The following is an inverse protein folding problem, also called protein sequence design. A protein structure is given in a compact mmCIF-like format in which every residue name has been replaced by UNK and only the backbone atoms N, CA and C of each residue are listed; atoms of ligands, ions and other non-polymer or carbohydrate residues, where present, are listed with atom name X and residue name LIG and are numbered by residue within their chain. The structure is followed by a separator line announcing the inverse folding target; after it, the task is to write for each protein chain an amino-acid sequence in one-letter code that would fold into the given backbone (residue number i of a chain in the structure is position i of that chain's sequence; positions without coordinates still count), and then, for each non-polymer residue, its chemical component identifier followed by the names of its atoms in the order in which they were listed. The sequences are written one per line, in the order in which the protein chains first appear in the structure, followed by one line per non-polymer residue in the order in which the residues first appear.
data_IF_753158344884
#
_entry.id   IF_753158344884
#
_cell.length_a   1.000
_cell.length_b   1.000
_cell.length_c   1.000
_cell.angle_alpha   90.00
_cell.angle_beta   90.00
_cell.angle_gamma   90.00
#
_symmetry.space_group_name_H-M   'P 1'
#
loop_
_entity.id
_entity.type
_entity.pdbx_description
1 polymer ?
#
# COMPACT_ATOMS: atom_id res chain seq x y z
N UNK A 1 24.40 10.74 8.64
CA UNK A 1 24.96 11.42 7.39
C UNK A 1 24.44 12.71 6.74
N UNK A 2 24.94 13.75 7.06
CA UNK A 2 24.80 14.62 6.45
C UNK A 2 26.38 15.24 5.25
N UNK A 3 25.99 15.21 4.37
CA UNK A 3 26.96 15.42 3.05
C UNK A 3 26.80 16.73 2.59
N UNK A 4 27.59 17.55 2.95
CA UNK A 4 27.67 19.12 2.35
C UNK A 4 28.10 19.32 0.87
N UNK A 5 27.67 19.85 0.14
CA UNK A 5 28.05 20.37 -1.09
C UNK A 5 29.18 21.52 -1.04
N UNK A 6 29.85 21.42 -1.75
CA UNK A 6 30.81 22.49 -2.38
C UNK A 6 30.12 22.98 -3.59
N UNK A 7 30.35 23.90 -3.63
CA UNK A 7 30.05 25.18 -5.10
C UNK A 7 31.21 25.24 -5.72
N UNK A 8 31.78 25.08 -7.37
CA UNK A 8 32.21 25.58 -8.04
C UNK A 8 32.49 27.33 -7.78
N UNK A 9 33.50 27.20 -8.55
CA UNK A 9 33.21 28.74 -8.94
C UNK A 9 32.35 29.35 -10.33
N UNK A 10 31.86 28.57 -11.29
CA UNK A 10 31.14 28.38 -12.24
C UNK A 10 29.61 27.89 -11.78
N UNK A 11 29.71 27.67 -10.83
CA UNK A 11 28.46 27.11 -9.66
C UNK A 11 27.93 28.14 -9.05
N UNK A 12 29.01 29.27 -8.47
CA UNK A 12 28.10 29.95 -7.86
C UNK A 12 28.05 31.18 -8.79
N UNK A 13 28.45 31.26 -9.70
CA UNK A 13 28.26 32.21 -11.13
C UNK A 13 26.75 32.36 -11.13
N UNK A 14 26.41 31.11 -11.57
CA UNK A 14 25.25 30.21 -12.34
C UNK A 14 24.21 30.50 -10.74
N UNK A 15 24.54 30.10 -9.79
CA UNK A 15 23.25 30.31 -8.69
C UNK A 15 23.47 32.28 -8.00
N UNK A 16 23.98 33.13 -8.34
CA UNK A 16 23.72 34.26 -8.81
C UNK A 16 23.08 34.54 -9.73
N UNK A 17 23.23 34.14 -11.41
CA UNK A 17 22.41 34.43 -12.08
C UNK A 17 20.92 34.07 -11.58
N UNK A 18 20.88 32.92 -11.11
CA UNK A 18 19.56 32.42 -10.56
C UNK A 18 18.80 33.72 -9.71
N UNK A 19 19.88 33.94 -8.57
CA UNK A 19 19.42 34.81 -7.94
C UNK A 19 17.93 36.34 -8.63
N UNK A 20 18.80 36.72 -9.50
CA UNK A 20 18.46 37.96 -10.29
C UNK A 20 17.28 37.21 -11.55
N UNK A 21 16.42 36.09 -11.60
CA UNK A 21 15.89 35.22 -12.46
C UNK A 21 16.15 34.25 -13.49
N UNK A 22 17.31 33.57 -13.55
CA UNK A 22 17.26 32.57 -14.34
C UNK A 22 16.77 31.41 -13.60
N UNK A 23 16.67 30.54 -14.03
CA UNK A 23 16.08 29.12 -13.87
C UNK A 23 17.75 28.10 -13.85
N UNK A 24 17.40 27.26 -12.84
CA UNK A 24 18.56 26.95 -12.44
C UNK A 24 17.70 25.38 -13.29
N UNK A 25 18.50 24.92 -13.80
CA UNK A 25 18.35 23.82 -14.73
C UNK A 25 19.21 22.31 -14.72
N UNK A 26 19.22 21.33 -13.93
CA UNK A 26 19.96 20.39 -13.30
C UNK A 26 19.88 19.36 -14.96
N UNK A 27 20.86 19.18 -15.71
CA UNK A 27 20.93 18.40 -16.50
C UNK A 27 21.39 16.80 -16.28
N UNK A 28 22.65 16.90 -15.19
CA UNK A 28 22.68 15.86 -15.01
C UNK A 28 23.50 15.62 -13.49
N UNK A 29 23.23 14.67 -12.75
CA UNK A 29 24.30 13.94 -11.54
C UNK A 29 24.48 12.82 -12.31
N UNK A 30 26.24 12.93 -11.24
CA UNK A 30 26.79 11.52 -11.58
C UNK A 30 28.15 11.21 -10.43
N UNK A 31 27.74 9.83 -9.87
CA UNK A 31 28.78 9.46 -9.23
C UNK A 31 30.21 9.02 -9.74
N UNK A 32 31.22 9.62 -8.61
CA UNK A 32 32.64 9.54 -9.23
C UNK A 32 33.46 8.32 -7.73
N UNK A 33 34.40 7.74 -8.10
CA UNK A 33 34.84 7.01 -7.28
C UNK A 33 36.61 8.15 -6.91
N UNK A 34 36.68 8.94 -7.71
CA UNK A 34 38.22 9.71 -7.45
C UNK A 34 37.66 10.83 -6.52
N UNK A 35 39.16 11.60 -6.05
CA UNK A 35 38.69 12.59 -4.96
C UNK A 35 38.88 14.28 -5.99
N UNK A 36 37.73 14.89 -6.40
CA UNK A 36 38.73 15.96 -6.99
C UNK A 36 39.02 16.89 -6.16
N UNK A 37 40.48 17.41 -6.00
CA UNK A 37 41.66 18.08 -5.62
C UNK A 37 41.13 19.45 -5.07
N UNK A 38 40.36 20.55 -5.96
CA UNK A 38 39.89 21.73 -5.70
C UNK A 38 38.78 21.94 -6.59
N UNK A 39 37.50 22.00 -5.55
CA UNK A 39 36.54 22.01 -6.24
C UNK A 39 35.77 22.97 -6.68
N UNK A 40 36.08 23.75 -6.05
CA UNK A 40 36.01 25.70 -6.90
C UNK A 40 36.27 26.00 -8.12
N UNK A 41 37.48 25.67 -8.39
CA UNK A 41 37.90 25.19 -9.82
C UNK A 41 37.85 24.04 -10.80
N UNK A 42 36.95 22.85 -10.17
CA UNK A 42 36.98 22.03 -11.06
C UNK A 42 35.73 22.30 -12.03
N UNK A 43 35.86 21.43 -13.55
CA UNK A 43 34.92 21.60 -14.76
C UNK A 43 34.18 20.15 -14.33
N UNK A 44 35.02 19.34 -14.14
CA UNK A 44 34.60 18.22 -13.97
C UNK A 44 34.85 17.15 -12.57
N UNK A 45 34.11 15.98 -12.29
CA UNK A 45 34.77 15.02 -11.02
C UNK A 45 36.10 14.18 -11.68
N UNK A 46 36.78 14.14 -10.78
CA UNK A 46 38.34 13.27 -11.01
C UNK A 46 38.15 12.39 -11.63
N UNK A 47 36.95 11.51 -11.45
CA UNK A 47 36.76 10.28 -12.16
C UNK A 47 35.39 9.58 -12.04
N UNK A 48 34.35 9.86 -12.69
CA UNK A 48 33.52 9.51 -13.07
C UNK A 48 32.79 8.00 -13.45
N UNK A 49 32.10 7.20 -12.75
CA UNK A 49 31.58 5.74 -13.02
C UNK A 49 30.37 5.90 -13.68
N UNK A 50 29.75 6.36 -13.18
CA UNK A 50 28.02 6.41 -13.61
C UNK A 50 27.02 7.46 -13.32
N UNK A 51 26.33 7.78 -14.71
CA UNK A 51 25.25 8.74 -14.54
C UNK A 51 24.00 8.50 -13.65
N UNK A 52 23.24 8.98 -12.70
CA UNK A 52 22.36 9.16 -11.86
C UNK A 52 21.16 9.06 -11.97
N UNK A 53 19.98 8.32 -11.85
CA UNK A 53 18.77 9.25 -12.85
C UNK A 53 18.35 9.82 -11.52
N UNK A 54 17.77 10.96 -12.46
CA UNK A 54 17.61 12.29 -12.15
C UNK A 54 15.91 12.41 -11.82
N UNK A 55 15.07 12.37 -10.41
CA UNK A 55 13.34 12.66 -10.64
C UNK A 55 13.41 14.05 -10.66
N UNK A 56 11.81 14.07 -10.89
CA UNK A 56 11.17 15.44 -10.52
C UNK A 56 11.73 16.40 -9.13
N UNK A 57 12.20 17.70 -9.69
CA UNK A 57 12.84 18.42 -8.42
C UNK A 57 11.07 18.75 -7.60
N UNK A 58 11.41 19.35 -6.42
CA UNK A 58 9.95 19.90 -5.51
C UNK A 58 11.05 20.76 -4.81
N UNK A 59 9.83 22.27 -4.52
CA UNK A 59 10.06 23.24 -3.73
C UNK A 59 9.31 23.32 -2.50
N UNK A 60 10.03 23.40 -1.07
CA UNK A 60 9.10 23.51 -0.12
C UNK A 60 9.40 24.51 0.31
N UNK A 61 8.61 25.91 0.34
CA UNK A 61 9.33 26.67 1.05
C UNK A 61 10.71 27.50 0.34
N UNK A 62 11.73 27.69 1.37
CA UNK A 62 12.95 28.09 0.85
C UNK A 62 14.05 27.24 0.20
N UNK A 63 13.45 25.94 0.17
CA UNK A 63 14.10 24.31 -0.36
C UNK A 63 13.86 23.75 -1.39
N UNK A 64 14.52 23.90 -2.42
CA UNK A 64 14.62 22.84 -3.10
C UNK A 64 15.04 21.15 -2.97
N UNK A 65 14.77 20.40 -3.39
CA UNK A 65 14.92 19.13 -3.06
C UNK A 65 14.67 18.01 -4.51
N UNK A 66 15.86 17.82 -4.86
CA UNK A 66 16.27 16.78 -6.30
C UNK A 66 16.49 15.52 -5.47
N UNK A 67 15.41 14.64 -6.59
CA UNK A 67 15.54 13.06 -6.33
C UNK A 67 16.73 12.51 -7.22
N UNK A 68 17.48 11.84 -6.43
CA UNK A 68 18.66 11.21 -7.59
C UNK A 68 18.79 9.36 -6.90
N UNK A 69 18.38 9.05 -7.52
CA UNK A 69 18.59 7.33 -7.62
C UNK A 69 20.10 6.77 -8.70
N UNK A 70 20.59 6.15 -8.11
CA UNK A 70 21.82 5.26 -8.22
C UNK A 70 21.41 3.78 -8.07
N UNK A 71 21.50 2.85 -9.66
CA UNK A 71 21.58 1.72 -9.41
C UNK A 71 22.68 0.90 -10.03
N UNK A 72 23.12 0.10 -9.14
CA UNK A 72 24.21 -0.95 -9.71
C UNK A 72 23.46 -2.12 -10.63
N UNK A 73 22.68 -2.32 -10.65
CA UNK A 73 21.82 -3.68 -11.95
C UNK A 73 22.60 -3.28 -13.16
N UNK A 74 23.38 -1.97 -13.74
CA UNK A 74 23.56 -2.28 -15.40
C UNK A 74 25.06 -1.10 -15.11
N UNK A 75 25.84 -1.91 -14.03
CA UNK A 75 27.29 -1.47 -13.83
C UNK A 75 27.80 -2.64 -14.24
N UNK A 76 28.89 -2.41 -15.05
CA UNK A 76 30.10 -3.56 -15.87
C UNK A 76 31.41 -3.92 -14.66
N UNK A 77 31.57 -2.99 -13.61
CA UNK A 77 32.78 -2.75 -12.79
C UNK A 77 31.78 -2.16 -11.12
N UNK A 78 32.65 -3.06 -10.64
CA UNK A 78 32.30 -2.53 -8.81
C UNK A 78 33.04 -1.09 -8.86
N UNK A 79 32.80 -0.60 -7.88
CA UNK A 79 33.52 1.03 -7.75
C UNK A 79 33.29 1.04 -6.22
N UNK A 80 33.85 2.09 -5.58
CA UNK A 80 33.55 2.71 -4.00
C UNK A 80 33.27 4.28 -4.77
N UNK A 81 31.51 4.55 -4.43
CA UNK A 81 31.66 5.74 -4.05
C UNK A 81 32.01 6.72 -3.40
N UNK A 82 32.69 8.08 -3.81
CA UNK A 82 33.40 8.84 -2.93
C UNK A 82 33.15 10.34 -3.06
N UNK A 83 32.51 10.79 -4.41
CA UNK A 83 32.10 11.46 -4.39
C UNK A 83 30.28 11.82 -5.40
N UNK A 84 29.85 12.76 -5.67
CA UNK A 84 28.65 13.53 -6.42
C UNK A 84 28.68 14.23 -7.10
N UNK A 85 28.66 14.77 -8.63
CA UNK A 85 29.09 15.81 -9.19
C UNK A 85 27.31 16.49 -9.98
N UNK A 86 26.97 17.40 -9.49
CA UNK A 86 25.75 17.53 -9.86
C UNK A 86 26.57 18.60 -11.40
N UNK A 87 25.61 18.13 -12.46
CA UNK A 87 25.90 19.35 -13.50
C UNK A 87 24.90 20.26 -14.38
N UNK A 88 24.82 21.39 -14.43
CA UNK A 88 23.80 22.24 -14.51
C UNK A 88 23.74 23.01 -15.88
N UNK A 89 23.15 23.67 -16.70
CA UNK A 89 23.08 24.65 -17.47
C UNK A 89 23.25 26.01 -16.94
N UNK A 90 23.86 26.49 -18.00
CA UNK A 90 24.35 27.99 -17.83
C UNK A 90 23.67 28.57 -18.88
N UNK A 91 23.20 29.37 -18.78
CA UNK A 91 22.72 30.55 -20.08
C UNK A 91 23.99 30.75 -20.89
N UNK A 92 25.02 31.01 -20.47
CA UNK A 92 26.21 31.78 -21.52
C UNK A 92 27.07 30.69 -21.49
N UNK A 93 27.26 29.38 -21.02
CA UNK A 93 28.55 28.88 -20.73
C UNK A 93 28.07 27.10 -21.08
N UNK A 94 26.74 27.35 -21.51
CA UNK A 94 26.38 25.61 -21.32
C UNK A 94 26.59 25.26 -20.22
N UNK A 95 26.78 23.40 -20.63
CA UNK A 95 26.55 22.77 -19.09
C UNK A 95 27.82 22.84 -18.21
N UNK A 96 27.73 22.98 -16.95
CA UNK A 96 28.76 23.18 -16.09
C UNK A 96 28.60 22.06 -14.85
N UNK A 97 30.13 22.24 -14.17
CA UNK A 97 29.98 21.43 -13.30
C UNK A 97 29.77 22.56 -11.77
N UNK A 98 28.20 22.26 -11.05
CA UNK A 98 27.71 23.24 -10.37
C UNK A 98 27.88 23.13 -9.20
N UNK A 99 27.90 21.79 -8.63
CA UNK A 99 28.76 21.43 -7.43
C UNK A 99 29.01 20.07 -7.31
N UNK A 100 29.63 19.89 -6.31
CA UNK A 100 30.30 18.63 -5.61
C UNK A 100 30.16 18.06 -4.62
N UNK A 101 29.55 16.79 -4.23
CA UNK A 101 29.21 16.73 -2.49
C UNK A 101 30.32 15.46 -2.70
N UNK A 102 30.67 15.46 -1.24
CA UNK A 102 31.85 14.41 -0.89
C UNK A 102 30.89 13.24 -0.28
N UNK A 103 31.49 12.52 0.08
CA UNK A 103 30.49 10.89 1.04
C UNK A 103 31.54 11.15 1.89
N UNK A 104 31.49 11.61 3.64
CA UNK A 104 31.92 11.39 5.00
C UNK A 104 32.45 9.50 5.04
N UNK A 105 31.58 8.99 4.60
CA UNK A 105 31.76 7.22 4.42
C UNK A 105 31.39 6.83 2.87
N UNK A 106 32.87 6.07 2.07
CA UNK A 106 32.44 5.64 1.06
C UNK A 106 32.03 4.60 0.71
N UNK A 107 30.66 4.41 -0.36
CA UNK A 107 29.88 3.44 0.00
C UNK A 107 30.26 2.32 -1.44
N UNK A 108 30.40 1.22 -1.17
CA UNK A 108 30.87 0.25 -1.86
C UNK A 108 29.62 -0.04 -3.13
N UNK A 109 29.74 -0.14 -4.33
CA UNK A 109 28.75 -0.44 -4.94
C UNK A 109 29.11 -1.59 -6.15
N UNK A 110 28.55 -2.55 -5.77
CA UNK A 110 28.76 -4.42 -6.46
C UNK A 110 28.23 -3.96 -7.92
N UNK A 111 28.92 -4.48 -9.11
CA UNK A 111 27.99 -4.64 -10.48
C UNK A 111 27.35 -6.11 -10.25
N UNK A 112 26.35 -5.76 -11.31
CA UNK A 112 25.22 -6.24 -10.88
C UNK A 112 24.58 -7.16 -10.16
N UNK A 113 24.21 -6.15 -8.69
CA UNK A 113 23.84 -6.33 -7.08
C UNK A 113 22.39 -5.59 -7.49
N UNK A 114 21.59 -6.00 -6.57
CA UNK A 114 20.31 -5.34 -6.65
C UNK A 114 20.29 -3.88 -5.35
N UNK A 115 21.23 -3.52 -5.71
CA UNK A 115 21.82 -2.26 -4.75
C UNK A 115 20.97 -0.85 -5.37
N UNK A 116 20.17 -0.40 -4.79
CA UNK A 116 19.60 0.85 -4.87
C UNK A 116 19.65 1.51 -4.14
N UNK A 117 20.63 2.58 -4.41
CA UNK A 117 21.15 3.83 -3.80
C UNK A 117 19.82 5.40 -3.82
N UNK A 118 19.20 6.11 -2.98
CA UNK A 118 18.24 7.00 -3.31
C UNK A 118 19.17 8.34 -2.57
N UNK A 119 19.43 9.47 -3.13
CA UNK A 119 19.66 10.23 -2.95
C UNK A 119 18.89 11.38 -2.60
N UNK A 120 18.85 12.54 -1.65
CA UNK A 120 17.94 13.73 -1.68
C UNK A 120 19.17 14.95 -1.75
N UNK A 121 18.94 15.73 -2.43
CA UNK A 121 19.87 16.96 -2.79
C UNK A 121 18.56 17.67 -2.55
N UNK A 122 19.11 18.88 -1.33
CA UNK A 122 18.48 19.76 -1.23
C UNK A 122 19.49 20.93 -1.12
N UNK A 123 18.45 22.22 -1.70
CA UNK A 123 19.35 23.12 -1.66
C UNK A 123 18.24 24.19 -0.94
N UNK A 124 18.78 25.00 -0.04
CA UNK A 124 17.91 26.20 0.72
C UNK A 124 18.94 27.28 0.63
N UNK A 125 17.72 28.21 0.33
CA UNK A 125 18.02 29.41 0.24
C UNK A 125 17.67 29.91 1.66
N UNK A 126 18.95 30.88 1.79
CA UNK A 126 18.84 31.95 3.30
C UNK A 126 18.30 33.35 3.10
N UNK A 127 17.73 33.82 4.05
CA UNK A 127 17.77 35.51 3.76
C UNK A 127 18.93 36.16 4.03
N UNK A 128 20.22 35.28 4.28
CA UNK A 128 21.15 35.59 4.61
C UNK A 128 22.08 35.90 3.60
N UNK A 129 21.56 35.66 2.47
CA UNK A 129 22.81 35.16 0.74
C UNK A 129 23.07 34.01 1.13
N UNK A 130 23.36 32.94 1.56
CA UNK A 130 24.00 31.47 1.76
C UNK A 130 22.89 30.81 1.27
N UNK A 131 23.19 29.68 0.06
CA UNK A 131 22.69 28.79 -0.34
C UNK A 131 23.57 27.67 0.43
N UNK A 132 22.95 26.97 1.18
CA UNK A 132 23.34 25.75 1.69
C UNK A 132 22.67 24.51 0.81
N UNK A 133 23.62 23.43 0.59
CA UNK A 133 23.28 22.15 -0.22
C UNK A 133 23.63 21.20 0.52
N UNK A 134 22.14 20.28 1.14
CA UNK A 134 22.58 19.25 1.95
C UNK A 134 22.42 18.18 1.14
N UNK A 135 23.02 17.04 1.33
CA UNK A 135 22.61 15.76 0.56
C UNK A 135 22.25 14.87 1.74
N UNK A 136 20.95 13.84 1.80
CA UNK A 136 20.34 12.81 2.78
C UNK A 136 20.27 11.75 1.86
N UNK A 137 21.22 10.26 2.22
CA UNK A 137 21.08 9.21 1.64
C UNK A 137 19.42 8.55 2.42
N UNK A 138 18.80 8.36 0.99
CA UNK A 138 17.45 7.74 1.50
C UNK A 138 17.25 6.20 1.46
N UNK A 139 18.16 6.61 2.86
CA UNK A 139 17.79 4.27 3.61
C UNK A 139 16.97 5.13 4.97
N UNK A 140 17.25 6.34 5.01
CA UNK A 140 15.95 7.02 6.56
C UNK A 140 15.49 7.85 6.08
N UNK A 141 14.14 7.77 5.52
CA UNK A 141 12.86 8.55 5.54
C UNK A 141 12.99 9.43 6.71
N UNK A 142 13.42 10.48 6.39
CA UNK A 142 13.57 11.69 7.34
C UNK A 142 11.92 12.19 7.59
N UNK A 143 12.31 12.75 8.49
CA UNK A 143 10.87 13.27 9.45
C UNK A 143 10.11 14.28 8.65
N UNK A 144 10.78 14.83 7.80
CA UNK A 144 10.43 15.91 6.62
C UNK A 144 9.65 15.36 5.82
N UNK A 145 10.06 13.94 4.80
CA UNK A 145 10.39 13.29 4.07
C UNK A 145 8.38 12.82 4.23
N UNK A 146 8.36 12.68 5.33
CA UNK A 146 6.92 12.00 6.18
C UNK A 146 6.25 13.25 6.48
N UNK A 147 6.57 14.67 6.89
CA UNK A 147 5.94 15.69 7.29
C UNK A 147 4.44 15.93 6.52
N UNK A 148 4.42 15.86 4.74
CA UNK A 148 3.62 15.61 4.00
C UNK A 148 2.62 14.93 4.17
N UNK A 149 3.27 13.58 4.27
CA UNK A 149 2.60 12.01 4.62
C UNK A 149 2.00 12.33 6.32
N UNK A 150 2.34 12.09 7.14
CA UNK A 150 2.17 13.07 8.31
C UNK A 150 1.18 14.08 8.68
N UNK A 151 1.09 15.13 8.07
CA UNK A 151 0.44 16.23 7.99
C UNK A 151 -0.53 15.50 7.17
N UNK A 152 -1.10 14.92 5.80
CA UNK A 152 -1.83 14.25 5.65
C UNK A 152 -2.73 13.49 6.39
N UNK A 153 -1.77 12.53 7.01
CA UNK A 153 -2.77 11.63 7.33
C UNK A 153 -2.92 12.30 9.25
N UNK A 154 -2.86 13.34 9.66
CA UNK A 154 -3.03 13.99 11.17
C UNK A 154 -3.80 14.86 10.58
N UNK A 155 -4.20 15.38 9.75
CA UNK A 155 -4.85 16.37 8.75
C UNK A 155 -6.45 15.91 8.81
N UNK A 156 -6.22 14.99 7.97
CA UNK A 156 -7.13 13.76 7.85
C UNK A 156 -7.92 13.17 8.54
N UNK A 157 -8.26 13.92 9.81
CA UNK A 157 -9.14 12.99 10.83
C UNK A 157 -10.75 13.25 10.85
N UNK A 158 -10.70 13.39 8.98
CA UNK A 158 -11.83 13.43 8.41
C UNK A 158 -12.30 13.69 6.66
N UNK A 159 -10.95 13.34 5.86
CA UNK A 159 -10.72 13.68 4.80
C UNK A 159 -11.32 12.34 4.38
N UNK A 160 -12.61 11.59 3.90
CA UNK A 160 -13.34 10.63 3.35
C UNK A 160 -13.51 11.24 2.03
N UNK A 161 -12.84 9.94 1.33
CA UNK A 161 -13.11 9.89 -0.18
C UNK A 161 -14.96 9.06 -0.53
N UNK A 162 -15.62 9.73 -0.33
CA UNK A 162 -17.30 9.02 -0.87
C UNK A 162 -17.38 9.04 -2.14
N UNK A 163 -17.51 7.79 -2.49
CA UNK A 163 -18.19 7.45 -4.28
C UNK A 163 -19.38 6.45 -4.26
N UNK A 164 -20.36 6.84 -5.21
CA UNK A 164 -21.50 5.70 -5.55
C UNK A 164 -21.45 5.48 -6.50
N UNK A 165 -20.93 3.81 -7.08
CA UNK A 165 -21.18 3.30 -7.88
C UNK A 165 -22.10 1.89 -8.77
N UNK A 166 -22.40 1.91 -9.63
CA UNK A 166 -22.93 0.29 -9.84
C UNK A 166 -22.06 -0.89 -9.62
N UNK A 167 -22.35 -1.83 -8.79
CA UNK A 167 -21.56 -2.48 -8.36
C UNK A 167 -20.63 -3.77 -9.59
N UNK A 168 -21.64 -3.57 -10.74
CA UNK A 168 -20.74 -4.12 -11.57
C UNK A 168 -19.57 -2.97 -12.33
N UNK A 169 -19.24 -2.14 -11.80
CA UNK A 169 -18.21 -1.15 -12.30
C UNK A 169 -16.85 -1.20 -10.99
N UNK A 170 -17.32 -2.22 -9.69
CA UNK A 170 -16.21 -1.96 -8.60
C UNK A 170 -14.94 -2.66 -9.26
N UNK A 171 -14.87 -3.74 -9.62
CA UNK A 171 -13.60 -4.00 -10.59
C UNK A 171 -12.76 -2.86 -10.91
N UNK A 172 -12.93 -2.30 -11.97
CA UNK A 172 -12.38 -1.27 -12.59
C UNK A 172 -12.37 0.08 -11.86
N UNK A 173 -12.90 0.19 -10.84
CA UNK A 173 -12.70 1.64 -9.85
C UNK A 173 -11.90 1.06 -8.69
N UNK A 174 -11.87 -0.02 -8.14
CA UNK A 174 -10.37 -0.47 -7.52
C UNK A 174 -9.15 -0.63 -7.96
N UNK A 175 -9.35 -0.93 -9.38
CA UNK A 175 -8.03 -0.39 -10.28
C UNK A 175 -7.48 0.87 -10.81
N UNK A 176 -8.31 1.51 -10.24
CA UNK A 176 -7.51 3.21 -10.44
C UNK A 176 -7.36 3.25 -9.05
N UNK A 177 -7.48 2.58 -7.69
CA UNK A 177 -7.54 3.06 -6.35
C UNK A 177 -5.70 3.04 -6.44
N UNK A 178 -5.19 3.75 -5.80
CA UNK A 178 -3.91 3.73 -5.28
C UNK A 178 -3.47 2.63 -4.35
N UNK A 179 -2.32 1.99 -4.47
CA UNK A 179 -2.76 0.92 -3.49
C UNK A 179 -2.20 1.35 -1.84
N UNK A 180 -1.29 2.05 -1.77
CA UNK A 180 -1.12 2.53 -0.74
C UNK A 180 -2.40 4.08 -0.07
N UNK A 181 -3.42 3.63 0.55
CA UNK A 181 -4.10 4.21 1.67
C UNK A 181 -4.06 5.16 2.24
N UNK A 182 -3.80 6.40 2.30
CA UNK A 182 -3.78 6.72 3.46
C UNK A 182 -5.29 7.78 3.95
N UNK A 183 -6.47 7.31 3.16
CA UNK A 183 -7.44 8.41 3.65
C UNK A 183 -8.41 7.28 3.62
N UNK A 184 -9.76 7.48 4.48
CA UNK A 184 -10.95 6.91 4.55
C UNK A 184 -11.53 6.79 2.75
N UNK A 185 -11.75 5.32 2.28
CA UNK A 185 -12.27 5.72 1.35
C UNK A 185 -13.67 4.51 1.28
N UNK A 186 -14.55 5.23 0.84
CA UNK A 186 -16.44 4.59 1.38
C UNK A 186 -17.01 4.41 -0.50
N UNK A 187 -17.14 3.39 -0.31
CA UNK A 187 -17.90 3.31 -1.91
C UNK A 187 -18.91 2.47 -1.81
N UNK A 188 -20.01 3.41 -1.94
CA UNK A 188 -21.28 2.86 -1.92
C UNK A 188 -22.07 2.00 -3.20
N UNK A 189 -22.24 0.97 -3.37
CA UNK A 189 -22.65 0.17 -4.22
C UNK A 189 -24.39 -0.12 -4.61
N UNK A 190 -24.86 0.08 -5.76
CA UNK A 190 -26.00 -0.32 -6.16
C UNK A 190 -26.28 -1.57 -7.45
N UNK A 191 -27.11 -2.10 -7.77
CA UNK A 191 -27.35 -3.24 -8.76
C UNK A 191 -26.61 -4.43 -8.60
N UNK A 192 -26.16 -5.25 -9.61
CA UNK A 192 -26.01 -6.52 -9.36
C UNK A 192 -24.41 -6.39 -10.23
N UNK A 193 -23.26 -7.20 -9.69
CA UNK A 193 -22.32 -7.19 -10.10
C UNK A 193 -22.26 -9.31 -10.39
N UNK A 194 -22.16 -9.39 -11.49
CA UNK A 194 -22.20 -10.36 -12.26
C UNK A 194 -21.02 -10.78 -12.50
N UNK A 195 -19.74 -10.55 -12.10
CA UNK A 195 -18.58 -11.12 -12.72
C UNK A 195 -17.51 -10.96 -11.12
N UNK A 196 -16.28 -11.64 -10.33
CA UNK A 196 -15.55 -12.15 -9.91
C UNK A 196 -15.13 -10.42 -9.60
N UNK A 197 -15.06 -10.08 -8.04
CA UNK A 197 -14.33 -9.16 -7.67
C UNK A 197 -13.21 -9.07 -6.94
N UNK A 198 -11.98 -8.16 -6.93
CA UNK A 198 -10.68 -8.68 -6.12
C UNK A 198 -10.31 -7.64 -5.62
N UNK A 199 -10.34 -6.98 -4.21
CA UNK A 199 -9.79 -6.08 -3.17
C UNK A 199 -8.20 -7.05 -3.33
N UNK A 200 -7.36 -6.45 -3.93
CA UNK A 200 -6.34 -7.20 -3.50
C UNK A 200 -4.84 -5.94 -3.49
N UNK A 201 -4.40 -6.27 -2.16
CA UNK A 201 -3.12 -5.41 -2.13
C UNK A 201 -2.93 -4.23 -1.68
N UNK A 202 -4.21 -3.99 -0.63
CA UNK A 202 -4.17 -2.27 -0.38
C UNK A 202 -3.72 -2.04 1.15
N UNK A 203 -3.07 -1.31 1.39
CA UNK A 203 -1.95 -0.96 2.53
C UNK A 203 -1.43 0.43 2.99
N UNK A 204 -1.57 1.07 3.89
CA UNK A 204 -1.42 2.12 4.76
C UNK A 204 -2.32 2.56 6.05
N UNK A 205 -2.68 3.84 6.24
CA UNK A 205 -3.04 4.20 7.71
C UNK A 205 -4.86 3.85 7.26
N UNK A 206 -5.04 4.51 6.13
CA UNK A 206 -6.38 4.17 5.49
C UNK A 206 -7.44 3.84 5.68
N UNK A 207 -8.73 3.39 5.16
CA UNK A 207 -9.41 2.50 5.44
C UNK A 207 -10.37 1.96 3.59
N UNK A 208 -10.79 0.71 3.48
CA UNK A 208 -11.68 0.78 3.01
C UNK A 208 -13.17 0.03 2.67
N UNK A 209 -13.92 1.19 3.24
CA UNK A 209 -15.27 0.61 3.24
C UNK A 209 -16.39 0.21 1.99
N UNK A 210 -16.66 -0.89 2.06
CA UNK A 210 -17.67 -1.12 0.69
C UNK A 210 -19.03 -0.88 1.39
N UNK A 211 -20.31 -0.67 1.32
CA UNK A 211 -21.19 0.14 1.59
C UNK A 211 -22.82 -0.34 0.41
N UNK A 212 -23.93 -0.93 0.70
CA UNK A 212 -25.20 -0.43 0.16
C UNK A 212 -26.38 0.36 1.27
N UNK A 213 -26.88 1.24 1.01
CA UNK A 213 -28.10 2.00 1.51
C UNK A 213 -28.52 1.20 2.19
N UNK A 214 -29.05 -0.19 1.43
CA UNK A 214 -30.22 -1.35 2.15
C UNK A 214 -29.15 -2.84 2.21
N UNK A 215 -29.80 -3.67 2.48
CA UNK A 215 -29.69 -5.09 2.33
C UNK A 215 -30.39 -5.36 1.27
N UNK A 216 -29.84 -5.59 -0.26
CA UNK A 216 -29.95 -6.28 -1.23
C UNK A 216 -30.25 -4.84 -2.27
N UNK A 217 -29.74 -3.70 -1.93
CA UNK A 217 -29.52 -2.91 -2.96
C UNK A 217 -28.12 -3.12 -3.93
N UNK A 218 -27.38 -3.30 -3.17
CA UNK A 218 -26.14 -4.69 -4.02
C UNK A 218 -26.43 -5.82 -3.94
N UNK A 219 -26.29 -6.65 -4.84
CA UNK A 219 -25.91 -8.30 -5.04
C UNK A 219 -24.69 -8.60 -5.95
N UNK A 220 -24.01 -9.15 -5.42
CA UNK A 220 -22.84 -10.32 -6.00
C UNK A 220 -23.30 -11.75 -6.24
N UNK A 221 -23.38 -12.12 -7.40
CA UNK A 221 -23.69 -12.90 -8.26
C UNK A 221 -22.52 -13.92 -8.05
N UNK A 222 -21.16 -13.49 -7.87
CA UNK A 222 -20.11 -14.13 -7.82
C UNK A 222 -19.20 -13.73 -6.34
N UNK A 223 -17.95 -14.57 -6.28
CA UNK A 223 -17.12 -14.08 -5.37
C UNK A 223 -16.39 -12.81 -5.21
N UNK A 224 -16.49 -11.96 -3.74
CA UNK A 224 -15.64 -10.98 -3.89
C UNK A 224 -14.60 -11.42 -3.07
N UNK A 225 -13.52 -11.43 -3.01
CA UNK A 225 -12.35 -11.89 -3.04
C UNK A 225 -11.38 -10.98 -2.08
N UNK A 226 -11.09 -10.92 -1.47
CA UNK A 226 -10.40 -9.48 -0.35
C UNK A 226 -8.65 -10.87 0.16
N UNK A 227 -7.54 -10.24 -0.81
CA UNK A 227 -6.34 -10.63 -0.76
C UNK A 227 -5.07 -9.74 -0.60
N UNK A 228 -4.20 -10.06 0.71
CA UNK A 228 -2.74 -9.34 1.06
C UNK A 228 -3.35 -7.99 1.39
N UNK A 229 -4.29 -7.80 1.83
CA UNK A 229 -4.82 -6.63 1.99
C UNK A 229 -3.93 -6.48 3.63
N UNK A 230 -3.28 -5.46 3.92
CA UNK A 230 -2.96 -5.27 5.77
C UNK A 230 -3.45 -3.73 6.18
N UNK A 231 -4.32 -3.61 5.26
CA UNK A 231 -5.45 -2.37 5.96
C UNK A 231 -6.87 -3.40 6.67
N UNK A 232 -7.79 -2.78 7.43
CA UNK A 232 -9.17 -3.36 7.43
C UNK A 232 -9.79 -2.73 5.91
N UNK A 233 -10.50 -3.91 5.72
CA UNK A 233 -11.62 -4.15 4.70
C UNK A 233 -13.04 -3.91 5.21
N UNK A 234 -13.97 -3.54 5.19
CA UNK A 234 -15.36 -3.03 5.82
C UNK A 234 -16.28 -3.30 4.83
N UNK A 235 -17.31 -3.89 5.04
CA UNK A 235 -18.59 -3.95 4.47
C UNK A 235 -19.70 -4.01 5.54
N UNK A 236 -20.47 -3.07 4.91
CA UNK A 236 -22.16 -3.22 5.47
C UNK A 236 -22.86 -3.48 4.32
N UNK A 237 -24.14 -3.61 5.02
CA UNK A 237 -25.61 -4.19 3.72
C UNK A 237 -25.33 -5.00 2.79
N UNK A 238 -23.85 -5.76 2.39
CA UNK A 238 -24.06 -6.34 0.89
C UNK A 238 -24.76 -7.59 0.85
N UNK A 239 -24.58 -8.15 -0.07
CA UNK A 239 -25.55 -9.69 -0.39
C UNK A 239 -24.76 -10.36 -1.57
N UNK A 240 -25.16 -11.47 -0.99
CA UNK A 240 -24.17 -12.14 -2.04
C UNK A 240 -25.53 -13.17 -2.37
N UNK A 241 -25.79 -13.60 -3.54
CA UNK A 241 -26.60 -14.73 -4.13
C UNK A 241 -26.20 -15.50 -5.34
N UNK A 242 -25.08 -16.41 -5.15
CA UNK A 242 -24.40 -16.84 -5.77
C UNK A 242 -25.15 -17.47 -6.92
N UNK A 243 -24.75 -17.42 -8.43
CA UNK A 243 -25.57 -18.32 -9.39
C UNK A 243 -25.11 -19.89 -9.74
N UNK A 244 -26.37 -20.31 -10.42
CA UNK A 244 -26.02 -21.73 -10.71
C UNK A 244 -24.79 -22.35 -11.33
N UNK A 245 -23.93 -21.56 -11.69
CA UNK A 245 -22.24 -22.10 -11.54
C UNK A 245 -21.68 -21.79 -10.61
N UNK A 246 -22.04 -21.30 -9.53
CA UNK A 246 -21.18 -21.55 -8.37
C UNK A 246 -21.25 -23.33 -7.56
N UNK A 247 -20.23 -23.85 -7.20
CA UNK A 247 -19.60 -25.27 -6.77
C UNK A 247 -19.14 -25.31 -5.88
N UNK A 248 -19.37 -26.11 -4.45
CA UNK A 248 -18.83 -26.38 -3.65
C UNK A 248 -17.25 -25.56 -3.16
N UNK A 249 -16.28 -25.00 -4.05
CA UNK A 249 -15.24 -24.58 -3.62
C UNK A 249 -15.72 -23.13 -4.16
N UNK A 250 -16.45 -21.94 -4.17
CA UNK A 250 -16.67 -21.30 -4.59
C UNK A 250 -17.38 -20.26 -3.13
N UNK A 251 -16.27 -19.40 -3.09
CA UNK A 251 -16.69 -18.61 -1.54
C UNK A 251 -17.49 -17.44 -1.98
N UNK A 252 -18.62 -17.15 -1.38
CA UNK A 252 -18.91 -15.43 -1.49
C UNK A 252 -17.90 -14.51 -1.11
N UNK A 253 -17.16 -14.23 -0.06
CA UNK A 253 -16.00 -13.77 0.16
C UNK A 253 -15.55 -14.83 1.18
N UNK A 254 -13.88 -15.04 0.49
CA UNK A 254 -12.75 -16.06 0.48
C UNK A 254 -11.78 -14.56 0.96
N UNK A 255 -11.17 -14.62 2.36
CA UNK A 255 -9.82 -13.65 2.72
C UNK A 255 -8.58 -14.42 2.95
N UNK A 256 -7.63 -13.93 2.34
CA UNK A 256 -6.43 -13.85 2.33
C UNK A 256 -4.96 -13.06 3.24
N UNK A 257 -4.45 -13.44 3.38
CA UNK A 257 -3.49 -12.47 4.23
C UNK A 257 -4.35 -11.34 4.67
N UNK A 258 -5.21 -11.15 4.84
CA UNK A 258 -6.50 -9.98 4.88
C UNK A 258 -7.02 -9.66 6.37
N UNK A 259 -7.46 -8.68 6.61
CA UNK A 259 -8.50 -8.80 7.45
C UNK A 259 -9.68 -7.95 7.46
N UNK A 260 -10.52 -8.37 7.50
CA UNK A 260 -12.30 -8.07 6.84
C UNK A 260 -13.36 -7.71 8.31
N UNK A 261 -14.43 -6.96 7.89
CA UNK A 261 -15.00 -6.53 8.72
C UNK A 261 -16.21 -6.48 7.91
N UNK A 262 -17.52 -7.28 8.44
CA UNK A 262 -18.91 -7.00 7.58
C UNK A 262 -20.23 -7.08 8.47
N UNK A 263 -20.71 -5.92 7.91
CA UNK A 263 -21.61 -5.72 9.22
C UNK A 263 -23.43 -6.02 8.65
N UNK A 264 -24.58 -6.49 8.96
CA UNK A 264 -25.32 -6.70 8.18
C UNK A 264 -25.68 -7.22 6.71
N UNK A 265 -24.85 -8.31 6.76
CA UNK A 265 -24.44 -8.75 5.37
C UNK A 265 -25.09 -9.75 5.14
N UNK A 266 -25.39 -10.38 4.05
CA UNK A 266 -26.31 -11.84 4.08
C UNK A 266 -25.66 -12.34 2.78
N UNK A 267 -25.19 -13.64 2.90
CA UNK A 267 -24.80 -14.60 2.29
C UNK A 267 -25.57 -15.89 1.82
N UNK A 268 -25.80 -15.87 0.16
CA UNK A 268 -26.94 -17.13 0.04
C UNK A 268 -26.14 -17.76 -0.89
N UNK A 269 -26.00 -19.14 -0.74
CA UNK A 269 -25.61 -19.92 -1.67
C UNK A 269 -26.69 -20.32 -2.90
N UNK A 270 -26.21 -21.07 -3.66
CA UNK A 270 -27.26 -21.59 -4.79
C UNK A 270 -27.66 -23.24 -4.29
N UNK A 271 -28.72 -23.58 -3.96
CA UNK A 271 -29.05 -24.78 -3.64
C UNK A 271 -28.21 -25.99 -2.82
N UNK A 272 -27.60 -25.32 -1.81
CA UNK A 272 -26.72 -25.64 -1.07
C UNK A 272 -25.32 -25.64 -2.04
N UNK A 273 -25.04 -25.11 -2.32
CA UNK A 273 -24.14 -24.79 -3.32
C UNK A 273 -23.21 -23.47 -3.13
N UNK A 274 -21.63 -23.73 -2.62
CA UNK A 274 -21.19 -22.56 -2.49
C UNK A 274 -20.97 -22.37 -1.14
N UNK A 275 -19.85 -21.59 -0.49
CA UNK A 275 -19.38 -21.33 0.42
C UNK A 275 -19.94 -20.17 1.07
N UNK A 276 -19.62 -19.55 2.03
CA UNK A 276 -20.31 -18.27 2.54
C UNK A 276 -18.70 -17.44 2.63
N UNK A 277 -18.14 -17.22 4.11
CA UNK A 277 -17.11 -16.73 4.35
C UNK A 277 -15.89 -17.42 4.50
N UNK A 278 -14.45 -17.37 3.73
CA UNK A 278 -13.70 -18.22 4.45
C UNK A 278 -12.25 -17.15 4.41
N UNK A 279 -11.70 -17.52 5.87
CA UNK A 279 -10.20 -17.08 6.13
C UNK A 279 -9.11 -17.95 6.33
N UNK A 280 -8.14 -17.53 5.46
CA UNK A 280 -7.20 -18.44 4.84
C UNK A 280 -5.68 -17.76 5.31
N UNK A 281 -4.95 -18.13 5.82
CA UNK A 281 -3.53 -18.36 5.87
C UNK A 281 -3.32 -16.80 6.43
N UNK A 282 -3.48 -17.02 7.88
CA UNK A 282 -3.80 -16.16 8.68
C UNK A 282 -4.78 -14.55 8.66
N UNK A 283 -5.85 -15.02 8.01
CA UNK A 283 -6.34 -13.79 8.10
C UNK A 283 -7.31 -13.70 8.85
N UNK A 284 -8.26 -12.86 9.32
CA UNK A 284 -8.90 -12.37 10.02
C UNK A 284 -10.29 -11.66 9.43
N UNK A 285 -11.49 -12.58 9.78
CA UNK A 285 -12.69 -11.94 9.67
C UNK A 285 -13.61 -11.89 10.39
N UNK A 286 -14.05 -10.83 10.64
CA UNK A 286 -15.29 -10.05 11.91
C UNK A 286 -15.99 -10.50 11.45
N UNK A 287 -17.68 -10.80 11.61
CA UNK A 287 -18.97 -10.94 10.93
C UNK A 287 -20.10 -10.70 12.16
N UNK A 288 -20.47 -9.10 11.76
CA UNK A 288 -21.78 -8.69 13.12
C UNK A 288 -23.28 -8.67 12.28
N UNK A 289 -24.33 -9.55 12.73
CA UNK A 289 -25.69 -8.94 12.57
C UNK A 289 -25.35 -9.69 10.37
N UNK A 290 -24.51 -10.66 10.86
CA UNK A 290 -24.56 -11.75 9.10
C UNK A 290 -25.33 -12.71 9.40
N UNK A 291 -26.30 -12.81 8.00
CA UNK A 291 -27.30 -13.92 7.55
C UNK A 291 -26.45 -15.24 6.10
N UNK A 292 -26.42 -16.20 6.87
CA UNK A 292 -26.17 -17.07 5.79
C UNK A 292 -27.20 -18.50 5.74
N UNK A 293 -27.29 -18.45 4.29
CA UNK A 293 -28.44 -19.46 4.02
C UNK A 293 -27.66 -20.00 2.82
N UNK A 294 -29.17 -21.77 2.64
CA UNK A 294 -28.70 -22.08 1.07
C UNK A 294 -27.05 -22.41 0.97
N UNK A 295 -25.68 -22.39 2.18
CA UNK A 295 -24.87 -23.00 1.57
C UNK A 295 -24.33 -24.39 1.47
N UNK A 296 -23.20 -24.60 0.98
CA UNK A 296 -22.85 -26.01 1.23
C UNK A 296 -21.85 -25.94 2.56
N UNK A 297 -21.26 -25.02 2.41
CA UNK A 297 -20.23 -24.80 4.47
C UNK A 297 -20.81 -22.54 4.22
N UNK A 298 -21.43 -22.55 5.41
CA UNK A 298 -21.78 -21.15 6.04
C UNK A 298 -20.08 -20.37 6.01
N UNK A 299 -19.59 -21.55 7.13
CA UNK A 299 -18.30 -20.88 7.64
C UNK A 299 -17.01 -21.39 7.63
N UNK A 300 -15.52 -21.31 6.72
CA UNK A 300 -14.22 -22.01 6.49
C UNK A 300 -13.02 -21.46 6.84
N UNK A 301 -12.50 -22.26 7.79
CA UNK A 301 -11.34 -21.91 7.85
C UNK A 301 -9.79 -22.52 8.14
N UNK A 302 -8.56 -22.45 7.30
CA UNK A 302 -7.67 -22.93 7.93
C UNK A 302 -6.44 -22.21 7.47
N UNK A 303 -5.24 -22.94 7.82
CA UNK A 303 -3.85 -22.77 8.12
C UNK A 303 -3.57 -20.85 8.67
N UNK A 304 -4.25 -20.98 9.73
CA UNK A 304 -4.21 -19.97 10.97
C UNK A 304 -5.23 -18.70 10.76
N UNK A 305 -6.36 -18.82 9.84
CA UNK A 305 -7.34 -18.02 9.84
C UNK A 305 -8.29 -18.13 10.92
N UNK A 306 -8.72 -16.92 11.33
CA UNK A 306 -9.81 -16.86 12.31
C UNK A 306 -11.16 -15.97 11.55
N UNK A 307 -12.23 -16.60 12.30
CA UNK A 307 -13.39 -15.86 12.01
C UNK A 307 -14.07 -16.04 12.82
N UNK A 308 -14.78 -14.61 13.66
CA UNK A 308 -15.16 -13.87 14.78
C UNK A 308 -17.01 -13.95 14.19
N UNK A 309 -17.80 -14.31 14.99
CA UNK A 309 -19.12 -14.55 14.27
C UNK A 309 -19.79 -13.16 15.71
N UNK A 310 -20.53 -12.65 15.61
CA UNK A 310 -21.41 -11.84 16.93
C UNK A 310 -22.63 -11.15 16.16
N UNK A 311 -23.48 -10.83 17.03
CA UNK A 311 -24.89 -10.04 17.07
C UNK A 311 -25.87 -10.54 17.72
N UNK A 312 -26.90 -9.94 17.54
CA UNK A 312 -28.00 -10.26 18.65
C UNK A 312 -29.05 -11.14 17.93
N UNK A 313 -28.55 -11.50 16.41
CA UNK A 313 -30.05 -11.88 15.24
C UNK A 313 -30.51 -13.53 15.82
N UNK A 314 -31.71 -13.53 15.80
CA UNK A 314 -32.38 -14.64 15.92
C UNK A 314 -31.85 -15.86 15.17
N UNK A 315 -32.32 -17.11 15.23
CA UNK A 315 -31.88 -18.47 14.43
C UNK A 315 -32.57 -18.39 13.37
N UNK A 316 -33.33 -17.37 13.02
CA UNK A 316 -34.00 -17.15 10.90
C UNK A 316 -32.63 -16.72 10.14
N UNK A 317 -31.48 -16.08 10.72
CA UNK A 317 -30.64 -15.81 10.13
C UNK A 317 -29.73 -16.59 9.68
N UNK A 318 -29.66 -17.77 10.17
CA UNK A 318 -28.40 -18.81 9.57
C UNK A 318 -30.48 -20.46 9.22
N UNK A 319 -30.25 -20.36 8.01
CA UNK A 319 -30.65 -21.51 7.44
C UNK A 319 -30.48 -22.59 6.69
N UNK A 320 -30.91 -23.91 6.21
CA UNK A 320 -30.60 -24.96 5.36
C UNK A 320 -29.20 -24.44 4.06
N UNK A 321 -27.91 -24.58 5.54
CA UNK A 321 -26.49 -24.94 5.41
C UNK A 321 -26.27 -26.21 5.29
N UNK A 322 -25.45 -27.03 4.53
CA UNK A 322 -25.13 -28.18 4.30
C UNK A 322 -24.36 -28.59 5.63
N UNK A 323 -22.85 -27.70 5.64
CA UNK A 323 -22.66 -27.56 6.79
C UNK A 323 -22.21 -25.87 7.72
N UNK A 324 -22.73 -26.14 8.72
CA UNK A 324 -22.24 -24.68 9.63
C UNK A 324 -21.04 -24.11 9.68
N UNK A 325 -19.79 -24.80 10.15
CA UNK A 325 -18.73 -24.36 10.15
C UNK A 325 -17.71 -25.50 9.40
N UNK A 326 -16.67 -25.14 8.99
CA UNK A 326 -15.58 -26.51 8.26
C UNK A 326 -14.32 -25.60 8.30
N UNK A 327 -13.87 -26.68 9.46
CA UNK A 327 -12.11 -26.37 9.86
C UNK A 327 -11.19 -27.53 9.16
N UNK A 328 -10.52 -26.43 8.45
CA UNK A 328 -9.20 -27.31 7.48
C UNK A 328 -7.70 -27.31 8.03
N UNK A 329 -7.37 -28.04 8.78
CA UNK A 329 -5.55 -27.93 9.27
C UNK A 329 -4.96 -26.08 9.79
N UNK A 330 -6.03 -26.21 11.09
CA UNK A 330 -5.58 -25.12 11.91
C UNK A 330 -6.34 -24.22 11.86
N UNK A 331 -7.60 -23.94 11.91
CA UNK A 331 -8.27 -22.28 12.19
C UNK A 331 -9.22 -22.72 13.58
N UNK A 332 -9.36 -21.13 13.75
CA UNK A 332 -10.48 -20.55 15.18
C UNK A 332 -11.60 -20.17 14.52
N UNK A 333 -12.88 -20.59 15.01
CA UNK A 333 -13.90 -19.61 15.29
C UNK A 333 -14.54 -19.22 16.26
N UNK A 334 -14.73 -18.29 16.39
CA UNK A 334 -15.74 -17.71 17.69
C UNK A 334 -17.01 -17.44 17.28
N UNK A 335 -18.04 -18.10 18.17
CA UNK A 335 -19.12 -17.60 18.60
C UNK A 335 -19.38 -16.50 19.59
N UNK A 336 -20.54 -15.23 19.43
CA UNK A 336 -20.91 -14.79 20.13
C UNK A 336 -22.37 -15.94 21.00
N UNK A 337 -22.75 -15.00 22.31
CA UNK A 337 -23.90 -16.51 22.86
C UNK A 337 -24.88 -16.49 22.11
N UNK A 338 -25.41 -15.54 21.82
CA UNK A 338 -26.91 -15.97 20.45
C UNK A 338 -26.30 -16.35 19.48
N UNK A 339 -25.40 -16.59 18.83
CA UNK A 339 -25.38 -17.24 17.39
C UNK A 339 -25.28 -18.98 17.53
N UNK A 340 -26.00 -19.36 16.50
CA UNK A 340 -26.01 -20.78 17.02
C UNK A 340 -24.72 -21.75 16.46
N UNK A 341 -24.63 -22.80 17.24
CA UNK A 341 -23.37 -23.62 17.28
C UNK A 341 -23.22 -24.05 15.47
N UNK A 342 -24.15 -24.46 15.39
CA UNK A 342 -23.90 -24.44 13.54
C UNK A 342 -24.42 -24.09 12.79
N UNK A 343 -24.50 -22.96 12.96
CA UNK A 343 -24.78 -21.73 11.82
C UNK A 343 -25.93 -22.12 10.64
N UNK A 344 -26.84 -22.84 11.14
CA UNK A 344 -28.23 -23.15 10.44
C UNK A 344 -27.81 -24.40 9.71
N UNK A 345 -26.96 -25.06 9.83
CA UNK A 345 -26.28 -26.15 9.15
C UNK A 345 -26.24 -27.75 9.87
N UNK A 346 -26.48 -28.76 9.59
CA UNK A 346 -26.55 -30.52 10.00
C UNK A 346 -25.83 -30.44 11.17
N UNK A 347 -24.44 -29.82 10.47
CA UNK A 347 -23.03 -30.52 11.84
C UNK A 347 -21.72 -29.44 11.63
N UNK A 348 -20.98 -29.65 12.27
CA UNK A 348 -19.81 -28.90 12.16
C UNK A 348 -18.38 -30.05 11.60
N UNK A 349 -17.86 -29.37 10.53
CA UNK A 349 -16.60 -30.26 10.22
C UNK A 349 -15.53 -29.61 10.49
N UNK A 350 -14.65 -30.70 11.49
CA UNK A 350 -13.34 -30.49 12.13
C UNK A 350 -12.52 -31.51 11.29
N UNK A 351 -11.10 -30.86 11.55
CA UNK A 351 -10.02 -31.37 10.52
C UNK A 351 -9.03 -30.91 11.24
N UNK A 352 -7.66 -31.56 11.68
CA UNK A 352 -6.61 -31.50 12.34
C UNK A 352 -6.83 -30.36 13.89
N UNK A 353 -6.24 -29.55 13.99
CA UNK A 353 -6.13 -28.90 15.02
C UNK A 353 -6.93 -27.49 14.75
N UNK A 354 -8.12 -27.54 15.09
CA UNK A 354 -9.25 -26.17 14.64
C UNK A 354 -10.27 -26.59 15.99
N UNK A 355 -10.30 -24.94 16.35
CA UNK A 355 -11.17 -24.95 17.34
C UNK A 355 -12.61 -23.79 17.27
N UNK A 356 -13.70 -23.96 18.11
CA UNK A 356 -14.64 -23.66 17.54
C UNK A 356 -14.76 -23.04 19.26
N UNK A 357 -15.08 -21.68 19.68
CA UNK A 357 -15.48 -21.12 20.70
C UNK A 357 -16.33 -20.42 21.03
N UNK A 358 -17.32 -20.16 21.85
CA UNK A 358 -18.21 -19.82 21.95
C UNK A 358 -18.42 -19.32 24.18
N UNK A 359 -18.87 -18.39 24.40
CA UNK A 359 -18.85 -18.15 25.95
C UNK A 359 -17.87 -18.37 26.21
N UNK A 360 -16.88 -18.07 25.78
CA UNK A 360 -15.20 -18.53 26.54
C UNK A 360 -15.03 -19.88 26.41
N UNK A 361 -16.10 -20.71 25.99
CA UNK A 361 -16.23 -22.34 25.89
C UNK A 361 -15.69 -23.02 24.82
N UNK A 362 -15.11 -23.84 24.57
CA UNK A 362 -14.45 -24.76 23.61
C UNK A 362 -16.17 -25.86 23.21
N UNK A 363 -16.63 -25.64 22.02
CA UNK A 363 -17.87 -26.34 21.61
C UNK A 363 -17.52 -27.47 20.19
#
# INVERSE_FOLDING_TARGET
MNIQGTYTNKGLALAAKTAVGACLRVTRVVGGSGHTPDIPKATQLSEIRQTLAVGEARCTGNTAVLPVTLAAVELEDSYTLTELGIYAEDPDEGEILYCVYRLDEPASILAGGDTVLRFYLRQTVSKDGGAAVLCSPAGLITESDCAPVRQKVLATGASSCAVTIPASELQAYLDTLPRLLTEHYVITLSGTASEEVSVNGFYGCGSLMLQANNLGDCVFKRELRVLNCRLPVQMEKLKWELDETANKYRYCLPCQKSMVYADGCSFNGCAKNGRGVGAFYNSYAVLADCAFHDLECAVSTSWGGFVGIFGDNPTEDYSNNQVGICHIRGGLVLLGELVPDTLGGAYNAKEGMSAIIKGGKFI
#
